data_IF_012436201824
#
_entry.id   IF_012436201824
#
_cell.length_a   1.000
_cell.length_b   1.000
_cell.length_c   1.000
_cell.angle_alpha   90.00
_cell.angle_beta   90.00
_cell.angle_gamma   90.00
#
_symmetry.space_group_name_H-M   'P 1'
#
loop_
_entity.id
_entity.type
_entity.pdbx_description
1 polymer ?
#
# COMPACT_ATOMS: atom_id res chain seq x y z
N UNK A 1 -11.31 -30.21 31.34
CA UNK A 1 -12.46 -28.76 31.30
C UNK A 1 -11.20 -27.73 31.36
N UNK A 2 -9.96 -28.12 32.50
CA UNK A 2 -8.87 -27.16 32.98
C UNK A 2 -8.03 -26.56 31.73
N UNK A 3 -7.95 -27.12 30.39
CA UNK A 3 -6.94 -26.69 29.63
C UNK A 3 -7.10 -25.75 28.90
N UNK A 4 -8.27 -25.54 28.22
CA UNK A 4 -8.59 -24.53 27.62
C UNK A 4 -8.86 -23.20 28.48
N UNK A 5 -9.66 -22.99 29.78
CA UNK A 5 -9.84 -21.89 30.32
C UNK A 5 -7.85 -21.38 30.65
N UNK A 6 -6.78 -22.10 30.73
CA UNK A 6 -5.38 -21.91 31.13
C UNK A 6 -5.31 -20.67 29.76
N UNK A 7 -5.56 -21.74 28.80
CA UNK A 7 -4.96 -20.96 27.33
C UNK A 7 -5.57 -19.73 26.99
N UNK A 8 -6.95 -19.58 27.36
CA UNK A 8 -7.17 -18.58 27.07
C UNK A 8 -7.27 -17.18 28.08
N UNK A 9 -6.92 -17.43 29.53
CA UNK A 9 -6.22 -17.07 30.53
C UNK A 9 -4.26 -16.19 29.95
N UNK A 10 -3.74 -17.32 29.45
CA UNK A 10 -2.27 -16.95 28.90
C UNK A 10 -2.31 -16.01 28.11
N UNK A 11 -3.46 -16.09 26.25
CA UNK A 11 -3.19 -15.24 25.43
C UNK A 11 -3.73 -13.63 26.16
N UNK A 12 -5.35 -14.06 26.82
CA UNK A 12 -5.57 -12.29 26.86
C UNK A 12 -4.30 -11.89 28.26
N UNK A 13 -3.69 -12.42 28.86
CA UNK A 13 -2.30 -11.82 29.81
C UNK A 13 -1.10 -11.36 28.76
N UNK A 14 -1.21 -12.32 27.77
CA UNK A 14 -0.34 -11.79 26.29
C UNK A 14 -0.72 -10.62 25.69
N UNK A 15 -1.89 -10.43 25.49
CA UNK A 15 -2.93 -9.31 24.98
C UNK A 15 -2.34 -8.06 26.11
N UNK A 16 -2.66 -8.11 27.14
CA UNK A 16 -2.88 -7.17 28.20
C UNK A 16 -1.48 -6.70 28.66
N UNK A 17 -0.23 -7.66 28.71
CA UNK A 17 0.97 -7.62 28.25
C UNK A 17 1.73 -6.56 27.59
N UNK A 18 1.31 -7.10 26.11
CA UNK A 18 1.43 -6.07 25.14
C UNK A 18 0.55 -4.31 24.97
N UNK A 19 -0.18 -4.32 25.29
CA UNK A 19 -1.07 -3.01 25.15
C UNK A 19 -0.36 -1.87 27.07
N UNK A 20 0.65 -2.91 27.58
CA UNK A 20 1.34 -2.12 28.46
C UNK A 20 2.70 -2.01 28.21
N UNK A 21 3.12 -2.22 26.93
CA UNK A 21 4.96 -2.49 26.17
C UNK A 21 4.71 -1.32 25.18
N UNK A 22 3.48 -1.35 24.53
CA UNK A 22 3.81 -0.79 22.82
C UNK A 22 3.75 0.81 23.32
N UNK A 23 3.45 1.67 24.38
CA UNK A 23 3.87 2.73 24.54
C UNK A 23 5.71 3.20 24.51
N UNK A 24 6.53 2.18 24.60
CA UNK A 24 8.18 2.16 24.82
C UNK A 24 8.71 1.24 23.87
N UNK A 25 8.02 1.01 22.16
CA UNK A 25 8.86 0.56 21.24
C UNK A 25 9.30 1.70 20.46
N UNK A 26 10.26 1.42 19.68
CA UNK A 26 10.82 2.54 18.87
C UNK A 26 10.14 2.33 17.50
N UNK A 27 9.50 2.88 16.39
CA UNK A 27 9.31 2.58 15.21
C UNK A 27 9.55 3.02 14.31
N UNK A 28 10.69 2.81 13.15
CA UNK A 28 11.02 3.51 12.07
C UNK A 28 9.92 3.30 11.00
N UNK A 29 9.21 4.15 10.36
CA UNK A 29 8.49 4.86 9.06
C UNK A 29 9.32 4.76 8.39
N UNK A 30 9.80 4.47 7.06
CA UNK A 30 10.20 4.78 5.72
C UNK A 30 8.83 5.06 4.82
N UNK A 31 9.45 6.45 4.21
CA UNK A 31 8.37 6.71 3.40
C UNK A 31 6.49 7.63 4.38
N UNK A 32 6.95 7.56 5.49
CA UNK A 32 6.24 8.27 6.37
C UNK A 32 5.46 9.76 5.77
N UNK A 33 6.20 11.01 4.94
CA UNK A 33 5.90 12.21 4.59
C UNK A 33 4.61 11.76 3.27
N UNK A 34 4.60 10.47 3.16
CA UNK A 34 3.95 10.05 1.13
C UNK A 34 2.35 9.65 1.92
N UNK A 35 1.81 9.77 0.91
CA UNK A 35 0.22 9.37 1.25
C UNK A 35 -0.07 8.08 2.03
N UNK A 36 0.67 7.01 1.90
CA UNK A 36 -0.04 6.23 2.86
C UNK A 36 1.01 6.11 4.28
N UNK A 37 2.21 6.63 4.06
CA UNK A 37 2.66 7.42 5.52
C UNK A 37 2.00 7.84 6.27
N UNK A 38 1.42 9.12 6.00
CA UNK A 38 0.40 9.83 6.85
C UNK A 38 -0.65 9.02 7.36
N UNK A 39 -0.91 8.29 7.05
CA UNK A 39 -2.23 7.05 7.47
C UNK A 39 -1.82 6.19 8.59
N UNK A 40 -1.16 5.79 8.15
CA UNK A 40 -0.12 4.75 8.90
C UNK A 40 0.24 5.19 10.47
N UNK A 41 1.19 6.56 9.89
CA UNK A 41 1.47 7.66 11.23
C UNK A 41 0.36 8.11 12.22
N UNK A 42 -0.17 8.50 11.97
CA UNK A 42 -1.92 8.60 12.21
C UNK A 42 -2.35 7.52 12.99
N UNK A 43 -2.77 6.32 12.37
CA UNK A 43 -3.12 4.96 13.13
C UNK A 43 -1.87 4.56 14.52
N UNK A 44 -1.06 4.56 13.96
CA UNK A 44 0.29 4.25 15.28
C UNK A 44 -0.37 5.16 16.20
N UNK A 45 -0.36 6.62 16.03
CA UNK A 45 -0.86 7.48 16.94
C UNK A 45 -1.67 7.16 18.15
N UNK A 46 -3.27 6.76 17.03
CA UNK A 46 -4.15 6.54 17.74
C UNK A 46 -4.20 5.10 18.59
N UNK A 47 -3.67 4.45 17.68
CA UNK A 47 -3.32 3.00 18.86
C UNK A 47 -2.05 3.55 20.01
N UNK A 48 -1.49 4.80 20.64
CA UNK A 48 -0.62 5.05 21.65
C UNK A 48 0.32 4.85 21.37
N UNK A 49 1.60 4.54 19.90
CA UNK A 49 2.58 4.34 19.59
C UNK A 49 3.18 5.86 19.65
N UNK A 50 3.59 6.07 20.41
CA UNK A 50 4.56 7.31 20.78
C UNK A 50 6.13 7.63 20.28
N UNK A 51 6.94 6.84 19.93
CA UNK A 51 8.08 6.61 19.89
C UNK A 51 7.99 6.11 18.07
N UNK A 52 8.14 7.35 17.41
CA UNK A 52 7.97 7.32 15.92
C UNK A 52 9.28 7.88 14.99
N UNK A 53 10.08 7.01 14.54
CA UNK A 53 11.16 7.79 13.91
C UNK A 53 10.61 7.54 11.76
N UNK A 54 10.54 8.89 11.56
CA UNK A 54 10.53 9.14 10.70
C UNK A 54 10.63 10.35 9.57
N UNK A 55 12.37 9.16 8.80
CA UNK A 55 13.40 9.91 8.64
C UNK A 55 12.89 10.96 6.95
N UNK A 56 13.15 11.55 6.76
CA UNK A 56 12.73 12.54 5.18
C UNK A 56 14.33 11.79 4.17
N UNK A 57 14.15 11.43 3.06
CA UNK A 57 14.58 11.22 2.22
C UNK A 57 16.05 12.27 1.59
N UNK A 58 15.80 13.47 1.84
CA UNK A 58 16.25 14.74 2.13
C UNK A 58 17.94 14.48 3.01
N UNK A 59 17.62 13.80 4.07
CA UNK A 59 18.28 13.70 5.26
C UNK A 59 18.80 12.10 5.43
N UNK A 60 18.09 10.88 4.85
CA UNK A 60 18.52 9.43 4.71
C UNK A 60 17.91 9.38 3.57
N UNK A 61 18.43 9.17 2.37
CA UNK A 61 18.38 8.39 0.97
C UNK A 61 18.62 7.34 1.35
N UNK A 62 17.53 5.97 1.51
CA UNK A 62 17.61 4.60 1.51
C UNK A 62 18.39 3.97 0.26
N UNK A 63 18.75 4.73 -0.76
CA UNK A 63 19.58 4.10 -1.37
C UNK A 63 21.49 3.81 -0.97
N UNK A 64 21.69 4.87 -0.29
CA UNK A 64 22.82 4.98 0.32
C UNK A 64 22.85 4.51 1.35
N UNK A 65 23.69 3.36 1.53
CA UNK A 65 24.12 2.48 2.43
C UNK A 65 24.65 3.19 3.83
N UNK A 66 25.56 4.47 3.60
CA UNK A 66 25.51 4.72 4.62
C UNK A 66 25.17 5.40 5.82
N UNK A 67 23.68 6.10 5.05
CA UNK A 67 22.60 6.56 5.75
C UNK A 67 22.22 6.03 6.34
N UNK A 68 21.51 4.25 6.06
CA UNK A 68 21.10 3.37 6.50
C UNK A 68 21.99 3.22 7.76
N UNK A 69 23.21 3.30 7.99
CA UNK A 69 23.99 2.97 8.64
C UNK A 69 24.27 4.03 10.28
N UNK A 70 24.22 4.91 9.43
CA UNK A 70 23.99 6.05 10.03
C UNK A 70 22.54 6.58 11.25
N UNK A 71 21.25 6.35 9.85
CA UNK A 71 19.80 6.23 10.81
C UNK A 71 19.78 5.04 12.51
N UNK A 72 20.33 3.52 11.49
CA UNK A 72 20.38 2.86 12.53
C UNK A 72 21.38 2.92 13.57
N UNK A 73 22.42 3.11 13.82
CA UNK A 73 23.55 3.37 14.72
C UNK A 73 22.80 4.99 15.71
N UNK A 74 22.35 5.72 15.12
CA UNK A 74 21.54 6.71 16.01
C UNK A 74 20.60 6.33 16.77
N UNK A 75 20.06 5.65 16.22
CA UNK A 75 18.60 5.31 16.80
C UNK A 75 18.26 3.51 17.16
N UNK A 76 17.84 3.66 18.74
CA UNK A 76 17.28 1.96 18.65
C UNK A 76 16.09 2.11 18.12
N UNK A 77 15.88 1.21 17.50
CA UNK A 77 14.98 0.53 16.24
C UNK A 77 14.24 -0.98 16.91
N UNK A 78 13.45 -1.19 17.62
CA UNK A 78 12.51 -2.26 17.49
C UNK A 78 11.76 -2.80 16.49
N UNK A 79 10.96 -2.03 15.82
CA UNK A 79 9.96 -2.08 14.10
C UNK A 79 10.42 -1.30 13.25
N UNK A 80 10.70 -2.20 11.79
CA UNK A 80 10.76 -1.33 10.98
C UNK A 80 8.96 -1.44 10.37
N UNK A 81 8.20 -0.11 9.45
CA UNK A 81 7.71 -0.16 8.39
C UNK A 81 8.00 0.43 7.32
N UNK A 82 8.17 -0.13 6.14
CA UNK A 82 8.93 0.14 4.63
C UNK A 82 7.74 0.47 3.82
N UNK A 83 7.12 1.75 3.80
CA UNK A 83 5.94 2.42 2.80
C UNK A 83 7.19 3.04 1.87
N UNK A 84 8.08 3.22 2.16
CA UNK A 84 9.20 4.15 1.15
C UNK A 84 8.92 3.44 -0.15
N UNK A 85 8.87 4.34 -1.85
CA UNK A 85 8.28 3.49 -2.97
C UNK A 85 8.68 5.08 -3.53
N UNK A 86 9.57 4.36 -4.73
CA UNK A 86 9.13 5.76 -6.58
C UNK A 86 8.13 4.91 -7.29
N UNK A 87 6.92 5.36 -7.07
CA UNK A 87 5.84 5.23 -7.91
C UNK A 87 4.97 6.09 -8.15
N UNK A 88 3.82 5.39 -9.71
CA UNK A 88 2.95 6.43 -9.67
C UNK A 88 2.13 5.64 -10.80
N UNK A 89 1.32 6.06 -11.64
CA UNK A 89 -0.14 5.62 -12.57
C UNK A 89 0.59 5.09 -13.82
N UNK A 90 0.43 4.58 -14.46
CA UNK A 90 0.68 3.69 -16.10
C UNK A 90 1.24 4.76 -16.89
N UNK A 91 1.14 6.00 -17.07
CA UNK A 91 1.99 7.09 -17.99
C UNK A 91 3.86 6.78 -16.77
N UNK A 92 3.76 7.27 -15.66
CA UNK A 92 4.65 7.70 -14.82
C UNK A 92 5.86 6.10 -15.01
N UNK A 93 5.25 4.94 -15.03
CA UNK A 93 5.35 3.63 -15.04
C UNK A 93 6.33 3.15 -16.73
N UNK A 94 5.52 3.88 -17.43
CA UNK A 94 5.90 3.58 -18.71
C UNK A 94 7.24 4.63 -19.21
N UNK A 95 7.26 5.90 -18.30
CA UNK A 95 8.08 6.42 -18.95
C UNK A 95 9.56 6.84 -18.24
N UNK A 96 9.69 5.80 -17.19
CA UNK A 96 10.62 5.80 -15.84
C UNK A 96 10.68 4.14 -15.80
N UNK A 97 10.84 3.73 -16.21
CA UNK A 97 10.63 1.37 -16.17
C UNK A 97 11.81 1.46 -15.26
N UNK A 98 13.39 1.88 -16.02
CA UNK A 98 14.21 1.66 -15.32
C UNK A 98 14.50 2.30 -13.41
N UNK A 99 14.41 3.53 -13.70
CA UNK A 99 14.51 4.08 -12.68
C UNK A 99 13.15 3.76 -11.31
N UNK A 100 12.37 3.17 -11.55
CA UNK A 100 10.88 2.65 -10.58
C UNK A 100 11.87 1.34 -10.78
N UNK A 101 12.58 0.48 -11.45
CA UNK A 101 12.79 -0.90 -10.83
C UNK A 101 14.17 -0.38 -9.31
N UNK A 102 15.00 0.05 -10.16
CA UNK A 102 16.28 0.29 -9.26
C UNK A 102 16.46 0.77 -7.95
N UNK A 103 15.68 2.01 -8.27
CA UNK A 103 15.07 2.64 -7.29
C UNK A 103 14.39 2.01 -5.69
N UNK A 104 13.12 1.59 -6.21
CA UNK A 104 12.45 0.38 -5.49
C UNK A 104 13.31 -0.42 -5.20
N UNK A 105 14.32 -1.27 -5.74
CA UNK A 105 14.78 -3.01 -5.35
C UNK A 105 16.33 -2.28 -4.33
N UNK A 106 16.84 -0.87 -4.68
CA UNK A 106 17.92 -0.70 -4.13
C UNK A 106 17.56 -0.40 -2.69
N UNK A 107 16.51 0.51 -2.33
CA UNK A 107 15.92 0.72 -1.33
C UNK A 107 15.84 -0.33 -0.35
N UNK A 108 14.91 -0.99 -0.89
CA UNK A 108 14.39 -2.44 -0.18
C UNK A 108 15.56 -3.42 0.32
N UNK A 109 16.48 -3.80 -0.61
CA UNK A 109 17.12 -4.58 -0.50
C UNK A 109 18.52 -3.99 0.89
N UNK A 110 18.74 -2.83 0.52
CA UNK A 110 19.55 -2.45 1.21
C UNK A 110 18.82 -2.35 2.68
N UNK A 111 17.89 -1.62 3.06
CA UNK A 111 17.40 -1.87 4.43
C UNK A 111 17.08 -2.81 4.95
N UNK A 112 16.21 -4.38 4.18
CA UNK A 112 15.95 -5.34 4.76
C UNK A 112 17.74 -6.17 4.95
N UNK A 113 18.74 -5.70 4.65
CA UNK A 113 20.13 -6.02 5.06
C UNK A 113 20.65 -5.22 6.23
N UNK A 114 20.25 -3.74 6.26
CA UNK A 114 20.77 -3.20 7.17
C UNK A 114 19.82 -3.45 8.84
N UNK A 115 18.47 -4.05 8.06
CA UNK A 115 17.26 -4.79 9.31
C UNK A 115 18.33 -5.37 10.27
N UNK A 116 18.44 -6.83 9.10
CA UNK A 116 18.97 -7.81 9.92
C UNK A 116 20.50 -7.72 10.65
N UNK A 117 21.21 -6.97 10.22
CA UNK A 117 22.45 -6.23 10.65
C UNK A 117 22.52 -5.86 12.22
N UNK A 118 21.33 -5.44 12.39
CA UNK A 118 21.08 -4.39 13.35
C UNK A 118 19.90 -5.48 14.74
N UNK A 119 19.38 -6.22 14.29
CA UNK A 119 19.04 -7.46 14.78
C UNK A 119 17.36 -7.19 15.18
N UNK A 120 16.85 -6.15 14.13
CA UNK A 120 15.35 -5.61 14.10
C UNK A 120 14.21 -7.09 14.38
N UNK A 121 13.57 -6.53 15.73
CA UNK A 121 12.56 -7.38 15.80
C UNK A 121 11.48 -7.93 15.39
N UNK A 122 10.73 -7.19 14.30
CA UNK A 122 9.97 -7.14 13.09
C UNK A 122 9.99 -5.91 12.61
N UNK A 123 10.10 -6.42 11.28
CA UNK A 123 10.09 -5.96 9.87
C UNK A 123 8.33 -5.71 9.14
N UNK A 124 8.02 -4.71 8.50
CA UNK A 124 6.60 -4.86 7.51
C UNK A 124 6.98 -4.24 6.55
N UNK A 125 6.96 -4.91 5.42
CA UNK A 125 7.35 -4.95 3.98
C UNK A 125 5.62 -4.49 3.35
N UNK A 126 5.79 -3.38 2.92
CA UNK A 126 4.81 -3.14 1.90
C UNK A 126 4.59 -3.33 0.45
N UNK A 127 4.56 -4.57 -0.03
CA UNK A 127 4.85 -4.77 -1.22
C UNK A 127 3.86 -4.02 -2.88
N UNK A 128 3.69 -4.59 -3.70
CA UNK A 128 2.46 -4.35 -4.79
C UNK A 128 1.30 -5.07 -5.20
N UNK A 129 -0.14 -5.26 -5.58
CA UNK A 129 -0.29 -5.77 -6.58
C UNK A 129 -0.42 -5.70 -7.76
N UNK A 130 1.16 -4.68 -8.45
CA UNK A 130 1.28 -4.80 -9.38
C UNK A 130 2.17 -6.52 -9.30
N UNK A 131 2.63 -7.00 -8.60
CA UNK A 131 3.36 -7.96 -8.44
C UNK A 131 2.57 -9.46 -9.29
N UNK A 132 1.44 -9.20 -9.15
CA UNK A 132 0.94 -10.32 -9.15
C UNK A 132 1.01 -10.77 -11.21
N UNK A 133 0.61 -11.84 -11.82
CA UNK A 133 0.89 -11.81 -13.16
C UNK A 133 -0.60 -11.17 -13.71
N UNK A 134 -0.29 -11.08 -15.06
CA UNK A 134 -1.13 -10.41 -15.88
C UNK A 134 -2.64 -11.06 -16.00
N UNK A 135 -2.23 -12.49 -16.07
CA UNK A 135 -3.51 -13.08 -16.20
C UNK A 135 -4.00 -14.52 -14.96
N UNK A 136 -3.41 -13.91 -13.83
CA UNK A 136 -3.70 -14.53 -12.63
C UNK A 136 -5.24 -14.91 -12.47
N UNK A 137 -5.89 -15.95 -11.82
CA UNK A 137 -7.22 -16.10 -11.87
C UNK A 137 -7.93 -14.59 -10.72
N UNK A 138 -8.94 -14.34 -11.36
CA UNK A 138 -9.40 -13.12 -9.85
C UNK A 138 -10.55 -14.07 -9.46
N UNK A 139 -10.50 -13.92 -7.84
CA UNK A 139 -9.58 -12.83 -7.38
C UNK A 139 -8.33 -13.24 -7.01
N UNK A 140 -7.40 -12.67 -7.14
CA UNK A 140 -5.93 -13.32 -6.72
C UNK A 140 -5.68 -13.63 -5.80
N UNK A 141 -5.05 -14.79 -5.43
CA UNK A 141 -4.42 -15.60 -3.94
C UNK A 141 -3.35 -15.33 -4.01
N UNK A 142 -2.56 -15.49 -2.91
CA UNK A 142 -1.25 -14.80 -2.74
C UNK A 142 -0.16 -16.06 -3.07
N UNK A 143 -1.14 -17.37 -3.04
CA UNK A 143 -0.35 -18.70 -4.13
C UNK A 143 -0.02 -18.40 -5.43
N UNK A 144 -0.66 -17.21 -6.47
CA UNK A 144 -0.62 -17.03 -7.34
C UNK A 144 0.35 -16.34 -8.30
N UNK A 145 1.02 -15.67 -7.08
CA UNK A 145 2.30 -14.76 -7.32
C UNK A 145 3.46 -15.54 -8.39
N UNK A 146 3.33 -16.68 -8.45
CA UNK A 146 4.52 -17.31 -9.30
C UNK A 146 4.21 -17.60 -10.30
N UNK A 147 2.76 -17.34 -10.60
CA UNK A 147 2.13 -18.29 -11.54
C UNK A 147 2.15 -17.73 -13.07
N UNK A 148 3.18 -16.83 -13.30
CA UNK A 148 3.42 -15.52 -14.76
C UNK A 148 4.22 -14.51 -14.33
N UNK A 149 4.27 -13.90 -15.23
CA UNK A 149 4.93 -12.67 -15.55
C UNK A 149 3.73 -11.55 -15.37
N UNK A 150 4.32 -10.15 -14.76
CA UNK A 150 3.67 -9.38 -14.06
C UNK A 150 3.03 -8.42 -15.79
N UNK A 151 1.66 -7.57 -15.65
CA UNK A 151 1.45 -6.80 -16.35
C UNK A 151 2.99 -5.71 -16.71
N UNK A 152 3.28 -5.69 -18.23
CA UNK A 152 4.32 -5.18 -18.73
C UNK A 152 4.55 -4.25 -18.51
N UNK A 153 4.04 -2.88 -18.34
CA UNK A 153 3.68 -1.50 -17.89
C UNK A 153 4.54 -1.10 -16.69
N UNK A 154 3.90 -2.44 -15.43
CA UNK A 154 4.13 -2.03 -14.12
C UNK A 154 5.06 -3.33 -13.73
N UNK A 155 5.50 -3.95 -14.68
CA UNK A 155 6.12 -5.16 -14.38
C UNK A 155 7.50 -4.80 -13.58
N UNK A 156 8.34 -3.38 -14.22
CA UNK A 156 9.74 -3.47 -13.38
C UNK A 156 9.59 -2.89 -12.17
N UNK A 157 8.75 -2.45 -11.47
CA UNK A 157 7.68 -2.09 -10.19
C UNK A 157 7.52 -2.93 -9.62
N UNK A 158 6.83 -3.92 -10.52
CA UNK A 158 6.03 -5.13 -9.68
C UNK A 158 7.03 -5.89 -9.03
N UNK A 159 7.99 -6.19 -9.54
CA UNK A 159 9.41 -7.35 -9.62
C UNK A 159 10.52 -7.22 -8.44
N UNK A 160 11.01 -5.36 -8.69
CA UNK A 160 11.68 -4.72 -7.55
C UNK A 160 10.67 -4.93 -6.18
N UNK A 161 9.53 -4.56 -6.20
CA UNK A 161 8.84 -4.86 -4.87
C UNK A 161 8.86 -6.67 -4.48
N UNK A 162 8.68 -7.28 -6.01
CA UNK A 162 8.33 -8.77 -5.23
C UNK A 162 9.98 -9.77 -4.61
N UNK A 163 11.12 -9.01 -5.38
CA UNK A 163 12.15 -9.59 -5.09
C UNK A 163 12.56 -9.14 -3.26
N UNK A 164 11.90 -8.16 -2.51
CA UNK A 164 12.02 -7.66 -1.08
C UNK A 164 10.93 -9.12 -0.27
N UNK A 165 10.07 -9.65 -1.10
CA UNK A 165 9.40 -10.61 -0.73
C UNK A 165 10.48 -11.97 -0.71
N UNK A 166 11.38 -12.37 -1.59
CA UNK A 166 12.09 -13.84 -1.33
C UNK A 166 13.51 -13.43 -0.55
N UNK A 167 13.40 -12.10 -0.36
CA UNK A 167 14.81 -11.44 0.79
C UNK A 167 14.05 -11.85 2.04
N UNK A 168 13.05 -11.64 2.11
CA UNK A 168 12.39 -11.32 3.47
C UNK A 168 12.22 -12.86 3.83
N UNK A 169 11.90 -14.13 2.69
CA UNK A 169 11.90 -15.20 3.23
C UNK A 169 13.06 -15.88 3.12
N UNK A 170 14.08 -15.72 2.28
CA UNK A 170 15.57 -16.56 2.77
C UNK A 170 15.89 -15.89 4.36
N UNK A 171 15.86 -14.70 4.56
CA UNK A 171 16.49 -13.96 5.80
C UNK A 171 15.85 -14.22 7.12
N UNK A 172 14.25 -15.11 7.13
CA UNK A 172 13.22 -15.56 8.12
C UNK A 172 14.15 -17.33 8.44
N UNK A 173 14.12 -17.71 6.95
CA UNK A 173 15.31 -19.00 7.18
C UNK A 173 16.77 -19.51 7.39
N UNK A 174 17.06 -18.41 7.28
CA UNK A 174 18.84 -18.44 7.36
C UNK A 174 19.08 -18.13 8.82
N UNK A 175 18.20 -16.39 9.02
CA UNK A 175 18.63 -15.88 10.49
C UNK A 175 17.48 -15.58 11.07
N UNK A 176 16.41 -16.19 11.47
CA UNK A 176 15.27 -16.23 12.19
C UNK A 176 14.61 -15.17 12.45
N UNK A 177 14.92 -13.62 11.19
CA UNK A 177 14.27 -12.20 10.95
C UNK A 177 13.04 -12.25 10.61
N UNK A 178 12.41 -11.83 11.67
CA UNK A 178 11.05 -11.64 11.40
C UNK A 178 10.40 -10.55 10.70
N UNK A 179 10.51 -10.60 9.29
CA UNK A 179 9.71 -10.00 8.54
C UNK A 179 8.53 -10.38 7.57
N UNK A 180 7.18 -9.48 7.39
CA UNK A 180 5.94 -9.80 7.02
C UNK A 180 6.00 -9.18 5.96
N UNK A 181 5.33 -9.77 4.76
CA UNK A 181 5.05 -8.92 3.60
C UNK A 181 3.69 -9.11 3.04
N UNK A 182 3.51 -7.48 2.66
CA UNK A 182 1.60 -7.21 2.70
C UNK A 182 1.63 -6.74 1.51
N UNK A 183 0.41 -7.10 0.79
CA UNK A 183 -0.19 -6.44 -0.71
C UNK A 183 -1.17 -5.84 -0.94
N UNK A 184 -1.24 -4.42 -0.77
CA UNK A 184 -2.01 -3.43 -1.16
C UNK A 184 -2.53 -3.23 -2.20
N UNK A 185 -3.90 -3.40 -2.45
CA UNK A 185 -4.68 -2.93 -3.48
C UNK A 185 -4.15 -1.91 -4.10
N UNK A 186 -4.74 -1.21 -5.24
CA UNK A 186 -5.18 0.47 -5.57
C UNK A 186 -5.50 0.95 -4.40
N UNK A 187 -4.99 1.84 -3.62
CA UNK A 187 -5.23 3.19 -2.75
C UNK A 187 -5.89 4.42 -2.80
N UNK A 188 -6.89 4.45 -2.47
CA UNK A 188 -7.35 6.03 -2.78
C UNK A 188 -7.69 6.74 -1.26
N UNK A 189 -7.65 8.11 -1.08
CA UNK A 189 -8.47 8.57 -0.32
C UNK A 189 -8.11 10.18 0.16
N UNK A 190 -7.97 11.00 0.85
CA UNK A 190 -7.50 12.01 1.14
C UNK A 190 -6.28 11.90 0.91
N UNK A 191 -5.16 13.26 0.68
CA UNK A 191 -3.65 13.44 0.59
C UNK A 191 -3.08 12.35 -0.13
N UNK A 192 -4.12 12.00 -1.67
CA UNK A 192 -3.89 11.03 -2.64
C UNK A 192 -2.64 12.14 -3.31
N UNK A 193 -2.07 12.13 -4.58
CA UNK A 193 -1.41 12.13 -5.00
C UNK A 193 -2.08 12.60 -6.41
N UNK A 194 -2.91 13.89 -6.78
CA UNK A 194 -3.37 14.59 -7.78
C UNK A 194 -2.43 15.58 -9.18
N UNK A 195 -1.43 15.16 -9.22
CA UNK A 195 -0.67 15.56 -10.26
C UNK A 195 -1.04 14.52 -11.59
N UNK A 196 -1.63 15.44 -12.59
CA UNK A 196 -1.42 15.00 -13.98
C UNK A 196 -0.57 13.41 -14.45
N UNK A 197 0.40 14.08 -14.25
CA UNK A 197 1.36 13.23 -14.77
C UNK A 197 2.03 11.81 -13.96
N UNK A 198 1.58 11.84 -12.96
CA UNK A 198 2.19 10.90 -11.85
C UNK A 198 0.87 10.20 -11.00
N UNK A 199 -0.38 10.93 -11.36
CA UNK A 199 -1.56 10.11 -9.81
C UNK A 199 -2.30 9.45 -10.61
N UNK A 200 -2.14 8.23 -10.12
CA UNK A 200 -3.31 7.08 -9.87
C UNK A 200 -4.54 7.27 -10.76
N UNK A 201 -5.70 6.50 -10.96
CA UNK A 201 -6.86 6.92 -11.75
C UNK A 201 -7.96 7.75 -11.00
N UNK A 202 -7.95 7.18 -9.56
CA UNK A 202 -8.81 7.65 -8.75
C UNK A 202 -8.38 9.86 -8.71
N UNK A 203 -7.66 9.81 -8.24
CA UNK A 203 -7.26 11.39 -8.16
C UNK A 203 -7.25 11.83 -9.26
N UNK A 204 -6.52 11.34 -10.39
CA UNK A 204 -6.46 12.01 -11.94
C UNK A 204 -8.26 12.01 -12.44
N UNK A 205 -9.52 11.48 -12.06
CA UNK A 205 -10.52 11.67 -12.83
C UNK A 205 -11.36 12.41 -11.50
N UNK A 206 -10.73 12.57 -10.16
CA UNK A 206 -11.39 13.67 -9.19
C UNK A 206 -10.78 15.07 -9.91
N UNK A 207 -9.75 15.14 -10.44
CA UNK A 207 -9.05 16.57 -11.15
C UNK A 207 -9.58 16.57 -12.13
N UNK A 208 -9.58 15.75 -13.11
CA UNK A 208 -9.95 16.44 -14.68
C UNK A 208 -12.04 16.56 -14.11
N UNK A 209 -12.57 16.07 -13.65
CA UNK A 209 -14.29 16.54 -13.63
C UNK A 209 -14.07 17.50 -12.81
N UNK A 210 -13.18 17.90 -11.49
CA UNK A 210 -13.77 19.28 -10.89
C UNK A 210 -13.27 20.30 -11.58
N UNK A 211 -12.01 20.50 -12.60
CA UNK A 211 -11.08 20.82 -13.80
C UNK A 211 -12.51 21.56 -14.78
N UNK A 212 -13.01 20.43 -15.06
CA UNK A 212 -14.59 20.50 -16.13
C UNK A 212 -15.27 21.33 -15.73
N UNK A 213 -15.96 20.76 -14.24
CA UNK A 213 -17.17 21.78 -13.76
C UNK A 213 -16.64 23.38 -13.51
N UNK A 214 -15.43 23.99 -13.24
CA UNK A 214 -15.18 24.62 -12.83
C UNK A 214 -14.87 25.87 -14.62
N UNK A 215 -14.58 24.90 -15.52
CA UNK A 215 -14.29 25.69 -16.55
C UNK A 215 -15.20 25.78 -17.52
N UNK A 216 -16.61 25.17 -17.23
CA UNK A 216 -17.46 24.66 -18.12
C UNK A 216 -16.93 23.81 -19.26
N UNK A 217 -16.36 23.00 -19.17
CA UNK A 217 -15.62 21.90 -20.04
C UNK A 217 -17.06 20.90 -19.93
N UNK A 218 -17.74 20.56 -21.52
CA UNK A 218 -18.84 19.79 -21.84
C UNK A 218 -18.21 18.41 -21.93
N UNK A 219 -16.67 17.72 -22.13
CA UNK A 219 -16.38 16.64 -22.16
C UNK A 219 -15.13 16.38 -21.01
N UNK A 220 -15.06 15.28 -20.75
CA UNK A 220 -13.57 14.75 -20.23
C UNK A 220 -13.19 13.84 -20.92
N UNK A 221 -11.50 13.59 -21.27
CA UNK A 221 -11.04 11.66 -21.79
C UNK A 221 -10.73 11.52 -20.72
N UNK A 222 -11.08 9.70 -20.71
CA UNK A 222 -10.17 9.29 -19.68
C UNK A 222 -9.68 7.90 -20.75
N UNK A 223 -8.72 7.34 -20.28
CA UNK A 223 -7.95 6.46 -20.93
C UNK A 223 -8.29 4.76 -20.40
N UNK A 224 -8.58 4.22 -22.39
CA UNK A 224 -8.53 3.10 -22.36
C UNK A 224 -10.15 3.14 -22.76
N UNK A 225 -11.16 1.90 -22.58
CA UNK A 225 -12.42 1.23 -23.11
C UNK A 225 -13.16 1.73 -21.89
N UNK A 226 -12.44 2.13 -20.16
CA UNK A 226 -13.22 1.93 -19.37
C UNK A 226 -13.82 0.27 -18.61
N UNK A 227 -13.38 -0.29 -19.57
CA UNK A 227 -13.84 -2.04 -19.27
C UNK A 227 -13.23 -2.81 -17.82
N UNK A 228 -11.92 -2.42 -18.01
CA UNK A 228 -11.00 -2.76 -16.82
C UNK A 228 -11.94 -2.63 -15.51
N UNK A 229 -11.26 -3.48 -14.61
CA UNK A 229 -11.93 -3.41 -12.90
C UNK A 229 -10.97 -3.61 -12.11
N UNK A 230 -11.37 -2.60 -11.20
CA UNK A 230 -10.01 -2.39 -10.11
C UNK A 230 -10.82 -3.02 -8.50
N UNK A 231 -9.97 -3.08 -8.00
CA UNK A 231 -10.06 -3.41 -6.96
C UNK A 231 -9.48 -1.85 -5.68
N UNK A 232 -10.29 -1.11 -5.34
CA UNK A 232 -9.29 0.07 -4.61
C UNK A 232 -9.81 -0.21 -2.85
N UNK A 233 -9.03 0.29 -2.25
CA UNK A 233 -9.09 0.59 -0.75
C UNK A 233 -9.00 1.30 -0.14
N UNK A 234 -9.25 1.89 1.19
CA UNK A 234 -9.55 3.54 1.72
C UNK A 234 -8.21 3.15 2.01
N UNK A 235 -7.63 4.40 2.30
CA UNK A 235 -6.32 4.67 2.78
C UNK A 235 -6.08 3.79 4.33
N UNK A 236 -7.01 4.93 4.72
CA UNK A 236 -7.37 4.52 6.63
C UNK A 236 -7.67 3.26 6.87
N UNK A 237 -8.19 2.36 5.80
CA UNK A 237 -8.58 0.81 5.92
C UNK A 237 -6.72 0.21 5.60
N UNK A 238 -6.39 0.75 4.44
CA UNK A 238 -5.26 -0.28 4.45
C UNK A 238 -3.84 0.59 5.82
N UNK A 239 -4.03 1.71 6.13
CA UNK A 239 -3.15 2.23 7.42
C UNK A 239 -3.76 0.96 8.68
N UNK A 240 -4.57 0.94 9.03
CA UNK A 240 -5.24 -0.10 10.20
C UNK A 240 -4.78 -1.56 9.79
N UNK A 241 -5.11 -1.88 8.47
CA UNK A 241 -4.55 -3.64 8.55
C UNK A 241 -3.18 -3.65 8.26
N UNK A 242 -2.29 -2.56 7.97
CA UNK A 242 -0.72 -2.91 7.61
C UNK A 242 -0.74 -2.95 9.42
N UNK A 243 -0.99 -2.04 10.60
CA UNK A 243 -0.44 -1.40 11.59
C UNK A 243 -1.21 -2.85 12.34
N UNK A 244 -2.40 -3.62 11.77
CA UNK A 244 -2.72 -4.58 12.46
C UNK A 244 -2.03 -6.07 12.39
N UNK A 245 -1.46 -5.99 11.22
CA UNK A 245 -0.98 -6.84 10.95
C UNK A 245 0.78 -6.77 11.54
N UNK A 246 1.06 -5.70 11.77
CA UNK A 246 2.50 -5.43 12.45
C UNK A 246 2.16 -6.21 13.71
N UNK A 247 0.88 -5.77 14.73
CA UNK A 247 0.48 -6.25 15.64
C UNK A 247 0.65 -8.02 16.05
N UNK A 248 -0.18 -8.27 15.04
CA UNK A 248 -0.84 -9.69 15.11
C UNK A 248 -0.13 -10.64 14.17
N UNK A 249 0.55 -10.20 13.41
CA UNK A 249 0.90 -11.44 12.22
C UNK A 249 2.59 -11.71 12.00
N UNK A 250 3.17 -12.64 12.07
CA UNK A 250 4.07 -13.08 12.04
C UNK A 250 4.56 -14.42 11.22
N UNK A 251 3.63 -14.79 10.52
CA UNK A 251 4.49 -15.92 9.46
C UNK A 251 4.81 -15.23 7.92
N UNK A 252 5.36 -16.45 7.23
CA UNK A 252 6.16 -16.24 6.17
C UNK A 252 5.36 -16.15 4.79
N UNK A 253 4.30 -16.34 4.39
CA UNK A 253 3.25 -15.85 3.95
C UNK A 253 3.00 -14.77 3.71
N UNK A 254 3.28 -13.65 2.58
CA UNK A 254 2.44 -13.01 1.74
C UNK A 254 1.50 -12.29 1.95
N UNK A 255 0.60 -11.64 2.16
CA UNK A 255 -1.18 -11.16 2.55
C UNK A 255 -1.67 -9.93 1.84
N UNK A 256 -2.61 -10.27 1.09
CA UNK A 256 -3.03 -9.34 0.89
C UNK A 256 -3.84 -8.29 1.45
N UNK A 257 -3.96 -7.13 1.03
CA UNK A 257 -4.76 -6.29 1.87
C UNK A 257 -5.85 -5.58 0.67
N UNK A 258 -6.68 -5.79 0.45
CA UNK A 258 -7.81 -5.37 -0.19
C UNK A 258 -9.54 -5.15 0.37
N UNK A 259 -9.74 -4.53 -0.55
CA UNK A 259 -11.40 -4.26 -0.22
C UNK A 259 -12.61 -5.72 -0.48
N UNK A 260 -11.95 -6.22 -1.34
CA UNK A 260 -12.63 -7.29 -2.16
C UNK A 260 -13.98 -6.71 -3.35
N UNK A 261 -13.69 -5.61 -3.20
CA UNK A 261 -14.79 -4.63 -4.26
C UNK A 261 -13.77 -4.39 -5.47
N UNK A 262 -14.80 -5.17 -6.54
CA UNK A 262 -14.42 -4.83 -8.03
C UNK A 262 -15.38 -3.92 -8.73
N UNK A 263 -14.72 -3.08 -9.27
CA UNK A 263 -15.53 -1.93 -10.14
C UNK A 263 -14.89 -1.50 -11.23
N UNK A 264 -15.90 -1.10 -12.39
CA UNK A 264 -15.53 -1.08 -13.57
C UNK A 264 -14.46 0.76 -13.70
N UNK A 265 -14.01 0.51 -14.48
CA UNK A 265 -13.33 2.23 -14.85
C UNK A 265 -14.43 2.91 -15.24
N UNK A 266 -15.36 2.27 -16.08
CA UNK A 266 -16.69 3.39 -16.26
C UNK A 266 -17.61 3.79 -15.18
N UNK A 267 -17.80 2.86 -14.59
CA UNK A 267 -18.79 3.11 -13.35
C UNK A 267 -18.21 3.79 -12.32
N UNK A 268 -16.64 3.63 -12.08
CA UNK A 268 -15.85 4.51 -11.16
C UNK A 268 -16.43 5.65 -11.80
N UNK A 269 -15.91 6.41 -12.87
CA UNK A 269 -15.85 8.12 -13.51
C UNK A 269 -17.13 8.05 -12.79
N UNK A 270 -18.29 7.71 -13.75
CA UNK A 270 -19.37 7.85 -13.05
C UNK A 270 -19.73 7.87 -11.74
N UNK A 271 -19.43 7.59 -10.75
CA UNK A 271 -19.36 7.52 -9.20
C UNK A 271 -18.57 8.81 -9.03
N UNK A 272 -17.43 9.29 -9.42
CA UNK A 272 -16.87 10.34 -9.01
C UNK A 272 -17.50 11.85 -9.59
N UNK A 273 -17.44 11.70 -11.09
CA UNK A 273 -18.91 12.56 -11.68
C UNK A 273 -19.62 13.09 -10.83
N UNK A 274 -20.61 11.67 -10.96
CA UNK A 274 -22.01 12.48 -9.26
C UNK A 274 -21.39 12.57 -8.27
N UNK A 275 -19.68 12.70 -7.52
CA UNK A 275 -19.39 13.00 -6.56
C UNK A 275 -19.26 14.61 -6.55
N UNK A 276 -18.62 14.91 -7.58
CA UNK A 276 -18.23 16.29 -7.80
C UNK A 276 -19.37 17.22 -8.44
N UNK A 277 -20.46 16.41 -8.85
CA UNK A 277 -21.55 17.56 -8.97
C UNK A 277 -21.17 18.02 -10.62
N UNK A 278 -20.43 17.21 -11.47
CA UNK A 278 -20.40 17.50 -13.00
C UNK A 278 -20.97 17.48 -14.32
N UNK A 279 -21.50 17.76 -14.97
CA UNK A 279 -22.19 17.36 -16.29
C UNK A 279 -21.60 16.54 -16.79
N UNK A 280 -20.10 17.17 -17.02
CA UNK A 280 -19.46 16.69 -18.46
C UNK A 280 -19.49 15.34 -18.97
N UNK A 281 -19.48 15.18 -20.39
CA UNK A 281 -19.57 13.83 -20.85
C UNK A 281 -18.12 13.32 -20.35
N UNK A 282 -18.55 11.85 -20.65
CA UNK A 282 -17.13 10.84 -20.52
C UNK A 282 -16.94 10.39 -21.80
N UNK A 283 -15.61 10.94 -22.42
CA UNK A 283 -14.80 10.15 -23.41
C UNK A 283 -14.16 9.19 -23.36
N UNK A 284 -13.96 8.16 -23.71
CA UNK A 284 -13.09 7.36 -23.70
C UNK A 284 -12.60 7.14 -24.98
N UNK A 285 -10.54 7.23 -24.16
CA UNK A 285 -9.63 7.06 -25.37
C UNK A 285 -9.07 5.59 -25.12
N UNK A 286 -9.37 4.96 -26.29
CA UNK A 286 -9.21 3.81 -26.32
C UNK A 286 -7.94 3.34 -26.98
N UNK A 287 -7.11 4.43 -27.76
CA UNK A 287 -5.51 4.58 -28.02
C UNK A 287 -4.66 4.35 -27.10
N UNK A 288 -5.22 5.06 -25.64
CA UNK A 288 -4.54 4.85 -24.61
C UNK A 288 -4.63 2.93 -23.78
N UNK A 289 -3.49 2.48 -23.15
CA UNK A 289 -3.74 1.38 -22.47
C UNK A 289 -4.48 1.37 -21.37
N UNK A 290 -5.36 -0.11 -21.32
CA UNK A 290 -6.23 -0.28 -20.16
C UNK A 290 -5.57 -1.06 -19.17
N UNK A 291 -4.43 -1.32 -19.25
CA UNK A 291 -3.81 -1.86 -18.30
C UNK A 291 -3.92 -3.24 -18.26
N UNK A 292 -3.48 -4.02 -17.10
CA UNK A 292 -4.80 -5.32 -16.56
C UNK A 292 -5.90 -5.46 -16.58
N UNK A 293 -6.55 -6.67 -17.17
CA UNK A 293 -8.16 -6.46 -17.66
C UNK A 293 -8.81 -6.65 -16.16
N UNK A 294 -8.67 -7.32 -15.46
CA UNK A 294 -8.81 -7.63 -14.34
C UNK A 294 -7.80 -7.52 -12.89
N UNK A 295 -8.54 -6.65 -11.66
CA UNK A 295 -8.05 -6.80 -10.55
C UNK A 295 -8.41 -6.87 -9.30
N UNK A 296 -8.69 -7.78 -8.42
CA UNK A 296 -9.49 -7.84 -7.60
C UNK A 296 -8.46 -8.83 -6.32
N UNK A 297 -8.42 -8.64 -5.34
CA UNK A 297 -7.48 -9.65 -3.95
C UNK A 297 -8.27 -10.64 -3.62
N UNK A 298 -8.48 -11.40 -3.25
CA UNK A 298 -8.96 -12.47 -2.07
C UNK A 298 -8.24 -12.27 -0.89
N UNK A 299 -8.72 -11.94 0.25
CA UNK A 299 -8.53 -11.06 1.24
C UNK A 299 -8.94 -12.22 2.62
N UNK A 300 -9.18 -12.72 1.66
CA UNK A 300 -9.25 -14.15 3.24
C UNK A 300 -8.18 -14.54 4.26
N UNK A 301 -7.32 -14.17 3.68
CA UNK A 301 -5.96 -14.56 4.70
C UNK A 301 -5.82 -13.69 5.54
N UNK A 302 -5.87 -12.43 4.95
CA UNK A 302 -5.88 -11.36 6.19
C UNK A 302 -6.65 -11.12 7.46
N UNK A 303 -8.12 -11.78 7.10
CA UNK A 303 -8.89 -11.38 7.64
C UNK A 303 -8.66 -13.17 9.03
N UNK A 304 -8.34 -13.99 8.43
CA UNK A 304 -7.99 -15.10 9.29
C UNK A 304 -7.12 -15.19 9.90
N UNK A 305 -5.60 -14.48 9.55
CA UNK A 305 -4.57 -14.49 10.23
C UNK A 305 -4.51 -13.55 10.81
N UNK A 306 -5.13 -12.23 10.90
CA UNK A 306 -4.84 -11.67 11.89
C UNK A 306 -6.27 -10.15 12.30
N UNK A 307 -7.28 -10.93 11.55
CA UNK A 307 -8.46 -10.65 11.58
C UNK A 307 -8.73 -9.15 11.02
N UNK A 308 -7.96 -8.78 9.78
CA UNK A 308 -8.28 -7.64 9.07
C UNK A 308 -9.15 -7.86 8.24
N UNK A 309 -10.54 -6.76 7.89
CA UNK A 309 -11.16 -6.47 7.46
C UNK A 309 -11.34 -5.23 6.96
N UNK A 310 -11.52 -4.90 5.21
CA UNK A 310 -11.73 -3.30 5.04
C UNK A 310 -12.86 -2.83 5.41
N UNK A 311 -13.34 -1.79 6.12
CA UNK A 311 -14.75 -1.68 6.74
C UNK A 311 -15.41 -0.08 6.08
N UNK A 312 -14.70 0.64 5.27
CA UNK A 312 -14.72 1.89 4.59
C UNK A 312 -15.77 1.42 3.04
N UNK A 313 -17.00 2.14 3.13
CA UNK A 313 -18.11 2.26 1.87
C UNK A 313 -17.05 2.95 1.16
N UNK A 314 -17.33 2.22 -0.02
CA UNK A 314 -16.54 2.91 -1.34
C UNK A 314 -17.05 4.20 -1.48
N UNK A 315 -18.39 4.68 -1.90
CA UNK A 315 -19.03 5.61 -1.79
C UNK A 315 -18.76 6.81 -1.08
N UNK A 316 -18.74 6.31 -0.01
CA UNK A 316 -18.76 7.53 1.45
C UNK A 316 -17.16 7.62 0.58
N UNK A 317 -16.24 7.04 0.88
CA UNK A 317 -14.68 6.74 0.52
C UNK A 317 -14.14 7.39 -0.54
N UNK A 318 -14.95 7.62 -1.95
CA UNK A 318 -15.05 8.10 -2.98
C UNK A 318 -15.43 10.16 -2.75
N UNK A 319 -16.77 10.34 -1.56
CA UNK A 319 -17.38 11.59 -1.44
C UNK A 319 -16.12 12.40 -0.41
N UNK A 320 -15.36 11.60 0.49
CA UNK A 320 -14.56 12.42 1.57
C UNK A 320 -13.18 12.38 0.72
N UNK A 321 -13.27 11.65 -0.30
CA UNK A 321 -11.56 12.34 -1.00
C UNK A 321 -11.94 13.32 -2.25
N UNK A 322 -13.03 13.38 -2.79
CA UNK A 322 -13.66 14.56 -3.60
C UNK A 322 -13.72 15.73 -2.48
N UNK A 323 -14.16 16.16 -1.40
CA UNK A 323 -14.08 17.00 -0.45
C UNK A 323 -12.96 17.58 0.34
N UNK A 324 -11.95 16.30 0.48
CA UNK A 324 -10.62 16.71 0.74
C UNK A 324 -9.94 17.53 -0.13
N UNK A 325 -10.04 16.91 -1.45
CA UNK A 325 -9.26 17.29 -2.67
C UNK A 325 -9.89 19.40 -3.14
N UNK A 326 -11.18 19.28 -2.64
CA UNK A 326 -12.19 20.54 -3.04
C UNK A 326 -11.39 21.72 -2.30
N UNK A 327 -11.09 21.27 -0.84
CA UNK A 327 -10.49 22.31 0.06
C UNK A 327 -9.40 22.39 0.24
N UNK A 328 -8.45 21.40 -0.52
CA UNK A 328 -6.83 21.63 -0.33
C UNK A 328 -6.52 21.79 -1.76
N UNK A 329 -7.14 21.97 -3.03
CA UNK A 329 -6.31 22.84 -4.43
C UNK A 329 -5.85 24.16 -4.24
#
# INVERSE_FOLDING_TARGET
MDGILGKIAAESFKIISMKNTSHKINILVTGASGFLGFHVIKELQDRGYANLITPRSSEYDLRNQEHLDSLFSSNSIDVVIHLAAVVGGIGANQNNPGAFFYDNAIMGIQLLETVRRYSVKKTVIVGTVCSYPKFATVPFKESDLWSGYPEETNAPYGLAKKMLLVQSQAYRDQYGSNMIYLLPVNLYGPKDNFDPESSHVIPALIKKFVEAKDLGNSEIDVWGTGKATRDFIYVSDAAEGIVTAMERYNGPAPVNLGSGMEISISDLANMIKTAVGSDAKIKFDSSKPDGQPRRSLDTSLAQKEFGFVAKTNFTEGIKETVNWYLKNR
#
